data_IF_194460639216
#
_entry.id   IF_194460639216
#
_cell.length_a   1.000
_cell.length_b   1.000
_cell.length_c   1.000
_cell.angle_alpha   90.00
_cell.angle_beta   90.00
_cell.angle_gamma   90.00
#
_symmetry.space_group_name_H-M   'P 1'
#
loop_
_entity.id
_entity.type
_entity.pdbx_description
1 polymer ?
#
# COMPACT_ATOMS: atom_id res chain seq x y z
N UNK A 1 -18.33 0.66 5.15
CA UNK A 1 -17.47 0.94 3.41
C UNK A 1 -16.41 -0.13 4.03
N UNK A 2 -16.68 -0.77 2.13
CA UNK A 2 -16.24 -2.37 2.00
C UNK A 2 -14.50 -2.05 1.94
N UNK A 3 -13.70 -2.28 2.42
CA UNK A 3 -12.32 -2.07 2.22
C UNK A 3 -11.72 -2.17 0.81
N UNK A 4 -10.97 -1.43 0.41
CA UNK A 4 -10.52 -1.23 -0.65
C UNK A 4 -9.28 -2.96 -1.09
N UNK A 5 -9.07 -3.50 -2.42
CA UNK A 5 -8.09 -4.10 -2.24
C UNK A 5 -6.78 -3.78 -2.21
N UNK A 6 -5.69 -4.17 -2.01
CA UNK A 6 -4.18 -3.69 -1.64
C UNK A 6 -3.57 -3.52 -3.50
N UNK A 7 -4.44 -4.56 -4.09
CA UNK A 7 -3.85 -4.32 -5.93
C UNK A 7 -4.96 -3.00 -6.23
N UNK A 8 -6.26 -2.86 -6.10
CA UNK A 8 -6.47 -1.47 -6.12
C UNK A 8 -5.91 -0.22 -5.26
N UNK A 9 -5.95 -0.42 -4.48
CA UNK A 9 -5.36 0.84 -3.77
C UNK A 9 -3.17 1.31 -4.47
N UNK A 10 -2.97 0.20 -5.05
CA UNK A 10 -1.55 0.37 -6.01
C UNK A 10 -1.80 1.10 -7.39
N UNK A 11 -3.00 0.73 -7.90
CA UNK A 11 -3.64 1.06 -8.90
C UNK A 11 -3.78 2.75 -8.71
N UNK A 12 -4.87 3.25 -7.61
CA UNK A 12 -4.92 4.55 -7.63
C UNK A 12 -3.62 5.40 -7.24
N UNK A 13 -2.80 4.65 -6.10
CA UNK A 13 -1.55 5.57 -5.73
C UNK A 13 -0.81 5.46 -6.96
N UNK A 14 -0.62 4.92 -8.37
CA UNK A 14 -0.02 5.23 -9.38
C UNK A 14 -0.78 6.38 -10.20
N UNK A 15 -1.83 6.38 -10.48
CA UNK A 15 -2.48 7.14 -10.65
C UNK A 15 -2.49 8.48 -9.93
N UNK A 16 -2.45 8.55 -8.51
CA UNK A 16 -2.52 9.68 -8.06
C UNK A 16 -1.12 10.31 -8.07
N UNK A 17 0.14 9.93 -8.41
CA UNK A 17 1.39 9.99 -8.29
C UNK A 17 1.10 10.75 -9.72
N UNK A 18 0.62 10.25 -10.79
CA UNK A 18 0.72 10.39 -12.41
C UNK A 18 0.17 11.51 -12.75
N UNK A 19 -1.49 12.23 -11.58
CA UNK A 19 -2.17 12.87 -12.21
C UNK A 19 -1.82 14.07 -12.08
N UNK A 20 -2.03 15.39 -13.12
CA UNK A 20 -1.58 16.29 -13.39
C UNK A 20 -2.77 17.16 -12.58
N UNK A 21 -3.89 16.62 -12.40
CA UNK A 21 -5.35 18.01 -11.97
C UNK A 21 -5.65 16.78 -11.04
N UNK A 22 -5.99 17.35 -10.01
CA UNK A 22 -7.10 16.13 -8.79
C UNK A 22 -7.36 17.63 -7.84
N UNK A 23 -8.89 16.56 -7.64
CA UNK A 23 -10.09 17.64 -6.57
C UNK A 23 -10.16 15.92 -5.52
N UNK A 24 -9.86 17.12 -4.63
CA UNK A 24 -10.04 16.21 -3.07
C UNK A 24 -11.44 16.54 -2.61
N UNK A 25 -12.29 16.23 -1.77
CA UNK A 25 -13.16 15.81 -0.88
C UNK A 25 -13.00 15.37 0.34
N UNK A 26 -12.86 15.66 1.29
CA UNK A 26 -12.77 14.93 2.81
C UNK A 26 -14.29 15.26 3.41
N UNK A 27 -14.63 14.42 4.05
CA UNK A 27 -15.67 13.85 4.71
C UNK A 27 -15.14 13.09 5.86
N UNK A 28 -15.81 13.24 6.99
CA UNK A 28 -15.46 12.63 8.59
C UNK A 28 -14.92 11.75 8.27
N UNK A 29 -15.85 10.72 7.65
CA UNK A 29 -15.53 8.60 7.81
C UNK A 29 -14.45 8.87 6.31
N UNK A 30 -14.53 9.67 4.92
CA UNK A 30 -14.36 9.07 3.94
C UNK A 30 -13.70 10.19 3.23
N UNK A 31 -12.50 10.06 2.06
CA UNK A 31 -12.13 10.49 1.43
C UNK A 31 -12.72 11.00 -0.33
N UNK A 32 -13.14 11.63 -1.15
CA UNK A 32 -13.52 11.57 -2.11
C UNK A 32 -12.08 12.24 -3.14
N UNK A 33 -11.33 11.60 -4.05
CA UNK A 33 -10.67 11.35 -4.95
C UNK A 33 -11.05 11.28 -6.54
N UNK A 34 -11.41 12.83 -7.10
CA UNK A 34 -11.51 12.93 -8.56
C UNK A 34 -10.45 13.33 -9.94
N UNK A 35 -9.73 12.17 -10.40
CA UNK A 35 -8.44 12.64 -11.32
C UNK A 35 -9.23 13.10 -12.80
N UNK A 36 -8.38 13.93 -13.14
CA UNK A 36 -8.87 14.67 -14.16
C UNK A 36 -7.53 14.68 -15.40
N UNK A 37 -7.58 14.78 -16.62
CA UNK A 37 -7.24 15.01 -17.54
C UNK A 37 -6.94 16.32 -18.41
N UNK A 38 -6.81 16.76 -19.81
CA UNK A 38 -6.53 17.82 -20.32
C UNK A 38 -8.16 17.90 -21.56
N UNK A 39 -9.52 16.91 -21.22
CA UNK A 39 -10.71 16.71 -21.53
C UNK A 39 -11.58 16.38 -20.34
N UNK A 40 -11.17 15.91 -19.25
CA UNK A 40 -12.30 16.64 -17.79
C UNK A 40 -12.14 15.54 -16.71
N UNK A 41 -12.94 15.09 -16.39
CA UNK A 41 -13.10 14.35 -15.24
C UNK A 41 -12.68 12.71 -16.11
N UNK A 42 -11.62 11.89 -15.30
CA UNK A 42 -11.58 10.79 -15.89
C UNK A 42 -11.73 10.00 -14.92
N UNK A 43 -12.16 9.91 -13.88
CA UNK A 43 -11.98 8.44 -12.65
C UNK A 43 -12.30 9.55 -11.36
N UNK A 44 -13.19 8.77 -10.23
CA UNK A 44 -13.34 9.22 -9.31
C UNK A 44 -13.15 7.75 -8.38
N UNK A 45 -12.61 7.80 -6.82
CA UNK A 45 -12.63 7.17 -5.91
C UNK A 45 -13.06 7.83 -4.75
N UNK A 46 -13.30 6.63 -3.59
CA UNK A 46 -13.80 7.13 -2.52
C UNK A 46 -12.83 5.79 -1.33
N UNK A 47 -12.11 6.53 -0.43
CA UNK A 47 -11.13 6.01 0.12
C UNK A 47 -11.14 6.11 1.75
N UNK A 48 -10.98 5.61 2.71
CA UNK A 48 -11.38 5.79 4.28
C UNK A 48 -10.00 6.96 4.67
N UNK A 49 -10.03 7.79 5.54
CA UNK A 49 -8.97 8.26 6.16
C UNK A 49 -7.75 7.96 5.92
N UNK A 50 -7.31 6.39 6.26
CA UNK A 50 -6.16 5.66 6.51
C UNK A 50 -5.65 5.29 5.14
N UNK A 51 -6.56 4.88 4.11
CA UNK A 51 -6.46 4.94 2.82
C UNK A 51 -5.99 6.32 1.96
N UNK A 52 -6.06 6.96 2.37
CA UNK A 52 -6.02 8.50 1.65
C UNK A 52 -4.47 8.66 2.14
N UNK A 53 -3.98 8.73 3.67
CA UNK A 53 -3.36 9.55 4.26
C UNK A 53 -2.14 8.29 3.29
N UNK A 54 -2.16 6.81 4.01
CA UNK A 54 -0.95 6.08 3.28
C UNK A 54 -0.86 6.19 1.59
N UNK A 55 -1.84 6.57 0.74
CA UNK A 55 -1.56 6.92 -0.35
C UNK A 55 -0.92 8.27 -0.97
N UNK A 56 -1.35 9.12 0.05
CA UNK A 56 -0.27 10.52 0.27
C UNK A 56 1.16 10.20 0.28
N UNK A 57 1.40 9.44 1.07
CA UNK A 57 2.79 8.65 1.94
C UNK A 57 3.79 7.63 0.37
N UNK A 58 2.54 7.44 -0.19
CA UNK A 58 3.25 6.64 -1.96
C UNK A 58 3.73 5.36 -1.10
N UNK A 59 2.48 4.73 0.09
CA UNK A 59 2.83 3.69 0.86
C UNK A 59 2.92 2.40 -0.12
N UNK A 60 1.69 2.44 -0.63
CA UNK A 60 1.15 1.37 -2.08
C UNK A 60 1.79 1.20 -2.92
N UNK A 61 2.59 2.24 -4.00
CA UNK A 61 3.17 2.41 -5.20
C UNK A 61 5.01 2.22 -4.64
N UNK A 62 5.52 2.46 -3.43
CA UNK A 62 6.94 2.70 -2.65
C UNK A 62 7.30 1.76 -1.37
N UNK A 63 6.28 1.97 -0.52
CA UNK A 63 6.65 1.40 0.51
C UNK A 63 7.22 -0.14 0.79
N UNK A 64 5.45 -0.55 -0.37
CA UNK A 64 5.12 -1.88 -0.28
C UNK A 64 6.12 -2.67 -1.11
N UNK A 65 6.79 -1.72 -2.20
CA UNK A 65 8.25 -2.71 -2.60
C UNK A 65 8.97 -2.57 -1.75
N UNK A 66 9.73 -1.22 -1.54
CA UNK A 66 10.72 -1.60 0.01
C UNK A 66 10.75 -2.98 0.78
N UNK A 67 9.57 -2.89 1.33
CA UNK A 67 9.52 -4.04 1.82
C UNK A 67 9.84 -5.09 1.10
N UNK A 68 8.75 -5.55 0.09
CA UNK A 68 9.26 -6.55 -0.25
C UNK A 68 10.62 -6.94 -0.81
N UNK A 69 11.28 -6.01 -1.58
CA UNK A 69 13.33 -6.45 -1.81
C UNK A 69 13.72 -6.46 -0.52
N UNK A 70 13.49 -5.35 0.19
CA UNK A 70 13.83 -6.04 1.40
C UNK A 70 13.86 -7.65 1.77
N UNK A 71 12.50 -7.70 2.35
CA UNK A 71 12.41 -9.21 2.38
C UNK A 71 12.67 -10.23 1.35
N UNK A 72 13.29 -10.10 0.21
CA UNK A 72 13.75 -10.70 -0.59
C UNK A 72 15.33 -10.32 -0.87
N UNK A 73 16.08 -9.55 0.40
CA UNK A 73 17.34 -9.83 -0.04
C UNK A 73 17.79 -10.56 1.40
N UNK A 74 18.67 -11.42 0.85
CA UNK A 74 19.36 -12.52 1.55
C UNK A 74 20.00 -12.30 3.03
N UNK A 75 20.79 -10.97 2.91
CA UNK A 75 21.15 -9.93 4.25
C UNK A 75 20.17 -9.59 5.09
N UNK A 76 18.99 -9.75 4.99
CA UNK A 76 18.58 -8.69 5.81
C UNK A 76 17.23 -9.97 6.83
N UNK A 77 17.30 -9.59 8.12
CA UNK A 77 16.42 -10.40 8.64
C UNK A 77 15.18 -9.95 9.10
N UNK A 78 13.84 -10.48 7.97
CA UNK A 78 12.63 -10.09 8.18
C UNK A 78 11.96 -10.36 9.93
N UNK A 79 11.51 -9.33 10.61
CA UNK A 79 11.34 -9.67 11.99
C UNK A 79 9.53 -9.24 11.82
N UNK A 80 8.44 -9.98 12.03
CA UNK A 80 7.45 -9.64 12.27
C UNK A 80 6.50 -9.67 13.92
N UNK A 81 5.91 -8.77 13.88
CA UNK A 81 5.15 -8.59 15.54
C UNK A 81 3.98 -7.97 14.99
N UNK A 82 2.74 -9.05 15.49
CA UNK A 82 1.20 -8.85 15.06
C UNK A 82 0.78 -8.46 16.90
N UNK A 83 0.27 -7.47 16.76
CA UNK A 83 -0.51 -6.86 17.46
C UNK A 83 -2.37 -6.06 17.09
N UNK A 84 -3.15 -7.35 17.37
CA UNK A 84 -4.19 -7.08 16.83
C UNK A 84 -4.91 -5.97 18.05
N UNK A 85 -4.67 -5.73 19.03
CA UNK A 85 -5.29 -4.17 19.73
C UNK A 85 -5.44 -3.24 18.92
N UNK A 86 -3.79 -2.66 18.28
CA UNK A 86 -4.19 -1.61 17.81
C UNK A 86 -4.64 -1.47 16.27
N UNK A 87 -5.56 -0.67 16.38
CA UNK A 87 -6.26 -0.45 15.02
C UNK A 87 -5.46 0.51 14.25
N UNK A 88 -5.89 0.14 12.93
CA UNK A 88 -4.99 0.29 11.38
C UNK A 88 -3.96 -0.02 11.52
N UNK A 89 -3.13 -0.31 12.31
CA UNK A 89 -1.61 -0.32 12.06
C UNK A 89 -0.95 -1.79 13.04
N UNK A 90 -1.72 -2.96 13.00
CA UNK A 90 -2.02 -4.06 13.80
C UNK A 90 -0.30 -5.12 13.37
N UNK A 91 0.34 -4.58 12.50
CA UNK A 91 1.55 -5.33 11.87
C UNK A 91 2.82 -4.23 12.00
N UNK A 92 3.94 -4.66 12.69
CA UNK A 92 4.93 -4.25 12.84
C UNK A 92 5.95 -5.21 12.10
N UNK A 93 6.67 -4.46 10.99
CA UNK A 93 7.79 -5.29 10.33
C UNK A 93 9.40 -4.63 10.69
N UNK A 94 9.83 -5.36 11.07
CA UNK A 94 11.51 -4.76 11.34
C UNK A 94 12.29 -5.65 10.80
N UNK A 95 13.53 -4.66 9.89
CA UNK A 95 14.74 -5.43 8.94
C UNK A 95 15.62 -4.90 10.13
N UNK A 96 17.10 -4.89 9.85
CA UNK A 96 18.44 -4.57 10.79
C UNK A 96 18.24 -3.06 10.78
N UNK A 97 17.78 -2.33 9.76
CA UNK A 97 17.60 -0.78 9.73
C UNK A 97 16.40 -0.08 9.69
N UNK A 98 15.38 -1.09 9.47
CA UNK A 98 14.04 -0.08 8.73
C UNK A 98 13.11 -0.90 9.52
N UNK A 99 11.76 0.19 9.57
CA UNK A 99 10.78 -0.23 10.46
C UNK A 99 9.27 0.24 9.91
N UNK A 100 8.45 -0.93 9.38
CA UNK A 100 7.38 -0.75 8.93
C UNK A 100 6.63 -1.19 9.51
N UNK A 101 5.31 -0.20 9.49
CA UNK A 101 3.86 -0.47 9.96
C UNK A 101 2.68 -0.59 8.94
N UNK A 102 2.01 -2.07 9.10
CA UNK A 102 0.92 -2.00 8.05
C UNK A 102 -0.35 -2.57 8.70
N UNK A 103 -1.34 -3.02 8.02
CA UNK A 103 -2.55 -4.05 8.42
C UNK A 103 -2.33 -5.28 7.92
N UNK A 104 -3.47 -6.19 8.30
CA UNK A 104 -3.18 -7.25 7.91
C UNK A 104 -3.34 -7.77 6.67
N UNK A 105 -4.68 -7.07 5.76
CA UNK A 105 -4.13 -6.69 4.53
C UNK A 105 -3.32 -6.95 3.52
N UNK A 106 -2.40 -5.65 3.45
CA UNK A 106 -1.53 -5.07 3.44
C UNK A 106 -0.10 -6.43 3.27
N UNK A 107 0.18 -6.72 4.96
CA UNK A 107 0.80 -7.92 5.14
C UNK A 107 0.90 -9.01 4.31
N UNK A 108 -0.56 -9.65 3.66
CA UNK A 108 -0.90 -10.73 3.39
C UNK A 108 -0.31 -10.23 2.03
N UNK A 109 -0.66 -8.90 1.66
CA UNK A 109 -0.18 -9.02 -0.01
C UNK A 109 1.39 -8.82 0.15
N UNK A 110 1.89 -8.68 1.20
CA UNK A 110 3.48 -8.77 0.92
C UNK A 110 4.41 -9.94 0.91
N UNK A 111 3.39 -10.91 1.54
CA UNK A 111 3.83 -12.37 1.78
C UNK A 111 3.57 -13.18 0.65
N UNK A 112 2.85 -12.74 -0.18
CA UNK A 112 1.83 -13.18 -1.24
C UNK A 112 3.23 -13.24 -2.84
N UNK A 113 3.33 -11.74 -2.09
CA UNK A 113 4.56 -11.39 -3.36
C UNK A 113 6.20 -11.85 -2.94
N UNK A 114 6.38 -12.28 -1.86
CA UNK A 114 7.68 -12.51 -1.31
C UNK A 114 7.72 -14.00 -2.14
N UNK A 115 6.71 -15.01 -1.67
CA UNK A 115 6.46 -16.46 -1.81
C UNK A 115 6.30 -16.95 -2.86
N UNK A 116 6.02 -15.70 -4.54
CA UNK A 116 5.53 -15.49 -5.75
C UNK A 116 7.18 -15.99 -6.19
N UNK A 117 7.93 -14.84 -6.38
CA UNK A 117 9.22 -14.60 -6.19
C UNK A 117 9.84 -15.57 -6.08
N UNK A 118 9.89 -16.76 -4.80
CA UNK A 118 10.92 -17.81 -4.73
C UNK A 118 10.74 -18.93 -5.29
N UNK A 119 9.10 -18.77 -6.01
CA UNK A 119 9.14 -20.17 -6.84
C UNK A 119 9.67 -19.65 -8.21
N UNK A 120 9.27 -18.34 -8.65
CA UNK A 120 10.29 -17.88 -10.09
C UNK A 120 11.63 -18.41 -10.02
N UNK A 121 12.37 -18.44 -9.19
CA UNK A 121 13.61 -18.88 -8.73
C UNK A 121 14.39 -20.28 -9.03
N UNK A 122 13.17 -21.50 -8.75
CA UNK A 122 13.15 -22.28 -8.87
C UNK A 122 13.02 -23.11 -9.96
N UNK A 123 12.80 -22.46 -11.35
CA UNK A 123 12.82 -22.44 -12.40
C UNK A 123 13.62 -22.54 -13.30
N UNK A 124 15.12 -22.00 -12.66
CA UNK A 124 16.06 -22.27 -14.02
C UNK A 124 16.86 -22.95 -13.74
#
# INVERSE_FOLDING_TARGET
MVKMSVENLIKINLLYNDATVLQIHKYNDFVVISFFDALGEVDSTVLTQREYELLRMNFYAKTLDEIIDLALDGDQDMKVTITPSIQNFPVFIEFNHCEFFCDLQEYRYILKQINKNHNDVTCT
#
